data_IF_062216817501
#
_entry.id   IF_062216817501
#
_cell.length_a   1.000
_cell.length_b   1.000
_cell.length_c   1.000
_cell.angle_alpha   90.00
_cell.angle_beta   90.00
_cell.angle_gamma   90.00
#
_symmetry.space_group_name_H-M   'P 1'
#
loop_
_entity.id
_entity.type
_entity.pdbx_description
1 polymer ?
#
# COMPACT_ATOMS: atom_id res chain seq x y z
N UNK A 1 -12.63 -8.45 14.60
CA UNK A 1 -11.75 -8.19 13.61
C UNK A 1 -10.74 -7.70 14.00
N UNK A 2 -9.84 -8.80 13.07
CA UNK A 2 -7.96 -9.37 13.64
C UNK A 2 -7.35 -7.70 12.67
N UNK A 3 -6.74 -7.21 13.60
CA UNK A 3 -5.73 -5.88 12.82
C UNK A 3 -5.18 -6.08 11.60
N UNK A 4 -5.17 -5.77 11.04
CA UNK A 4 -3.71 -5.73 9.84
C UNK A 4 -2.80 -5.74 9.68
N UNK A 5 -1.97 -7.14 9.22
CA UNK A 5 -0.88 -7.24 9.20
C UNK A 5 -0.14 -6.48 8.58
N UNK A 6 1.07 -5.86 9.02
CA UNK A 6 2.01 -5.25 8.43
C UNK A 6 3.05 -6.22 7.61
N UNK A 7 2.68 -5.74 6.10
CA UNK A 7 3.91 -6.69 5.25
C UNK A 7 5.33 -6.27 5.03
N UNK A 8 5.08 -4.77 5.15
CA UNK A 8 6.77 -3.94 4.97
C UNK A 8 6.29 -2.62 4.80
N UNK A 9 7.34 -2.07 4.58
CA UNK A 9 7.58 -0.52 4.59
C UNK A 9 8.28 -0.20 3.01
N UNK A 10 8.04 0.80 2.35
CA UNK A 10 8.45 1.22 1.37
C UNK A 10 9.13 3.15 1.19
N UNK A 11 10.52 3.47 1.08
CA UNK A 11 10.37 4.86 0.51
C UNK A 11 9.69 5.60 -0.31
N UNK A 12 8.56 6.92 -0.66
CA UNK A 12 8.03 7.59 -1.02
C UNK A 12 8.57 8.66 -1.34
N UNK A 13 9.27 9.32 -1.76
CA UNK A 13 10.16 10.63 -2.01
C UNK A 13 10.50 10.83 -0.08
N UNK A 14 9.84 11.71 0.16
CA UNK A 14 10.62 11.98 1.98
C UNK A 14 9.39 11.26 2.81
N UNK A 15 8.92 10.37 1.88
CA UNK A 15 7.42 9.35 3.24
C UNK A 15 8.09 8.30 3.06
N UNK A 16 7.84 7.47 4.57
CA UNK A 16 7.64 6.44 4.85
C UNK A 16 6.44 5.73 4.25
N UNK A 17 6.26 4.83 3.93
CA UNK A 17 4.92 3.78 3.56
C UNK A 17 4.86 2.94 4.05
N UNK A 18 3.81 2.68 4.92
CA UNK A 18 3.64 1.21 5.69
C UNK A 18 2.74 0.53 4.45
N UNK A 19 2.48 -0.52 4.18
CA UNK A 19 1.73 -1.39 3.93
C UNK A 19 0.85 -2.69 4.65
N UNK A 20 -0.39 -2.57 4.97
CA UNK A 20 -0.64 -4.07 5.63
C UNK A 20 -1.76 -4.41 4.98
N UNK A 21 -2.09 -5.73 4.82
CA UNK A 21 -3.05 -6.73 4.74
C UNK A 21 -3.49 -7.73 5.60
N UNK A 22 -4.54 -7.95 5.36
CA UNK A 22 -5.37 -9.24 6.12
C UNK A 22 -5.10 -10.85 5.50
N UNK A 23 -5.03 -11.63 6.63
CA UNK A 23 -4.37 -12.89 5.98
C UNK A 23 -5.59 -13.71 5.15
N UNK A 24 -7.16 -12.74 5.45
CA UNK A 24 -8.28 -13.46 4.71
C UNK A 24 -8.72 -12.79 4.05
N UNK A 25 -8.30 -11.49 3.81
CA UNK A 25 -8.49 -10.61 2.32
C UNK A 25 -7.45 -10.71 1.39
N UNK A 26 -7.19 -11.54 0.96
CA UNK A 26 -5.71 -11.89 -0.24
C UNK A 26 -5.81 -10.47 -1.47
N UNK A 27 -7.13 -10.27 -1.25
CA UNK A 27 -7.05 -9.08 -2.82
C UNK A 27 -7.07 -7.22 -2.35
N UNK A 28 -6.60 -7.58 -1.30
CA UNK A 28 -6.85 -5.58 -1.09
C UNK A 28 -5.81 -5.20 0.10
N UNK A 29 -4.70 -4.53 -0.02
CA UNK A 29 -3.65 -4.15 0.97
C UNK A 29 -3.66 -2.57 1.38
N UNK A 30 -3.31 -2.00 2.94
CA UNK A 30 -3.69 -0.48 3.42
C UNK A 30 -2.64 0.04 3.07
N UNK A 31 -2.39 1.19 2.29
CA UNK A 31 -0.84 2.28 2.46
C UNK A 31 -1.48 3.01 3.35
N UNK A 32 -0.43 3.63 4.33
CA UNK A 32 -0.65 4.27 5.58
C UNK A 32 1.04 5.02 5.32
N UNK A 33 0.82 6.56 5.70
CA UNK A 33 2.14 7.02 5.68
C UNK A 33 2.46 7.10 6.95
N UNK A 34 3.50 6.35 7.15
CA UNK A 34 3.85 6.61 9.32
C UNK A 34 4.97 7.00 9.11
N UNK A 35 6.15 7.78 8.17
CA UNK A 35 6.95 9.02 8.57
C UNK A 35 6.47 10.50 7.23
N UNK A 36 6.79 11.43 7.44
CA UNK A 36 6.26 12.34 8.73
C UNK A 36 5.41 11.88 9.22
N UNK A 37 5.37 12.22 10.51
CA UNK A 37 4.39 12.29 11.26
C UNK A 37 2.93 13.19 10.86
N UNK A 38 1.90 13.65 11.91
CA UNK A 38 1.38 12.62 12.26
C UNK A 38 1.25 10.94 11.21
N UNK A 39 0.99 10.22 11.51
CA UNK A 39 0.65 8.39 10.62
C UNK A 39 -0.65 9.61 9.79
N UNK A 40 -1.04 8.57 8.66
CA UNK A 40 -2.06 9.04 7.45
C UNK A 40 -2.33 8.12 7.02
N UNK A 41 -3.63 7.82 7.03
CA UNK A 41 -3.90 6.72 5.65
C UNK A 41 -3.73 7.23 4.78
N UNK A 42 -3.71 6.75 3.75
CA UNK A 42 -3.42 7.39 2.22
C UNK A 42 -4.71 6.29 0.82
N UNK A 43 -4.45 5.42 1.33
CA UNK A 43 -5.37 4.57 0.18
C UNK A 43 -5.23 3.22 0.63
N UNK A 44 -5.39 2.61 -0.43
CA UNK A 44 -5.70 1.00 -1.04
C UNK A 44 -4.89 0.33 -2.53
N UNK A 45 -4.58 -0.59 -2.74
CA UNK A 45 -4.62 -1.18 -3.66
C UNK A 45 -5.23 -2.28 -3.85
N UNK A 46 -5.81 -2.32 -4.37
CA UNK A 46 -7.22 -3.50 -4.70
C UNK A 46 -6.68 -4.51 -5.75
N UNK A 47 -7.85 -5.27 -5.57
CA UNK A 47 -7.95 -6.29 -7.13
C UNK A 47 -6.07 -6.81 -7.26
N UNK A 48 -5.36 -7.04 -6.05
CA UNK A 48 -4.23 -7.96 -6.44
C UNK A 48 -3.75 -8.90 -7.11
N UNK A 49 -4.38 -9.87 -6.54
CA UNK A 49 -4.80 -11.05 -7.59
C UNK A 49 -5.37 -11.17 -9.22
N UNK A 50 -5.60 -9.77 -9.48
CA UNK A 50 -5.99 -9.27 -10.83
C UNK A 50 -5.11 -9.24 -11.78
N UNK A 51 -4.88 -9.35 -13.00
CA UNK A 51 -4.16 -8.62 -14.49
C UNK A 51 -3.75 -7.05 -14.24
N UNK A 52 -4.66 -6.48 -13.22
CA UNK A 52 -4.73 -4.75 -13.61
C UNK A 52 -5.04 -4.27 -12.04
N UNK A 53 -4.28 -4.56 -11.19
CA UNK A 53 -4.34 -3.94 -9.44
C UNK A 53 -4.91 -2.03 -9.51
N UNK A 54 -5.36 -1.97 -8.65
CA UNK A 54 -5.96 -0.05 -8.90
C UNK A 54 -5.03 -0.04 -7.44
N UNK A 55 -4.91 1.53 -7.46
CA UNK A 55 -4.98 2.22 -6.61
C UNK A 55 -5.31 2.89 -6.44
N UNK A 56 -6.25 3.28 -4.71
CA UNK A 56 -6.79 3.90 -4.62
C UNK A 56 -6.64 4.99 -3.74
N UNK A 57 -6.39 6.05 -3.82
CA UNK A 57 -5.77 7.25 -2.92
C UNK A 57 -7.40 8.19 -2.16
N UNK A 58 -6.90 8.31 -1.25
CA UNK A 58 -8.46 8.97 -0.19
C UNK A 58 -8.35 10.77 -0.52
N UNK A 59 -7.19 11.36 -0.20
CA UNK A 59 -7.16 12.45 -0.34
C UNK A 59 -5.40 12.89 -0.36
N UNK A 60 -4.68 12.03 -1.35
CA UNK A 60 -3.39 12.10 -1.89
C UNK A 60 -3.18 12.43 -3.12
N UNK A 61 -3.48 13.64 -3.29
CA UNK A 61 -2.81 14.12 -5.20
C UNK A 61 -1.74 14.12 -5.12
N UNK A 62 -1.11 12.81 -6.03
CA UNK A 62 -0.05 12.16 -6.67
C UNK A 62 0.48 12.38 -7.50
N UNK A 63 1.60 12.53 -8.46
CA UNK A 63 1.32 12.71 -10.02
C UNK A 63 1.66 11.21 -10.71
N UNK A 64 1.25 10.86 -11.46
CA UNK A 64 1.11 9.38 -12.18
C UNK A 64 2.01 8.88 -11.80
N UNK A 65 3.36 9.66 -11.81
CA UNK A 65 4.94 8.36 -11.24
C UNK A 65 4.74 8.19 -10.21
N UNK A 66 4.29 8.87 -9.09
CA UNK A 66 4.17 8.63 -8.07
C UNK A 66 2.98 7.60 -7.63
N UNK A 67 2.28 7.42 -8.55
CA UNK A 67 1.63 6.48 -8.33
C UNK A 67 2.06 5.23 -8.59
N UNK A 68 2.12 5.19 -9.94
CA UNK A 68 2.49 3.93 -10.83
C UNK A 68 4.09 3.30 -9.65
N UNK A 69 4.60 4.13 -9.10
CA UNK A 69 5.93 3.82 -8.22
C UNK A 69 4.85 3.36 -6.58
N UNK A 70 4.20 3.77 -6.45
CA UNK A 70 3.99 3.42 -5.16
C UNK A 70 2.99 2.06 -5.25
N UNK A 71 2.27 2.25 -6.16
CA UNK A 71 1.20 0.98 -6.98
C UNK A 71 2.19 -0.38 -6.98
N UNK A 72 3.57 0.06 -7.71
CA UNK A 72 4.68 -1.20 -7.90
C UNK A 72 5.34 -1.95 -6.94
N UNK A 73 5.82 -1.12 -6.08
CA UNK A 73 6.62 -1.07 -4.59
C UNK A 73 5.66 -1.94 -3.29
N UNK A 74 4.63 -1.56 -3.55
CA UNK A 74 2.94 -2.07 -3.06
C UNK A 74 2.87 -3.73 -3.63
N UNK A 75 3.36 -3.61 -4.76
CA UNK A 75 2.86 -5.28 -5.57
C UNK A 75 4.01 -6.23 -4.82
N UNK A 76 5.23 -5.63 -5.07
CA UNK A 76 6.08 -6.25 -4.63
C UNK A 76 6.34 -6.67 -3.01
N UNK A 77 6.33 -5.74 -2.31
CA UNK A 77 5.61 -5.87 -1.06
C UNK A 77 4.91 -7.32 -0.65
N UNK A 78 3.32 -7.05 -1.05
CA UNK A 78 2.52 -8.19 -0.75
C UNK A 78 2.95 -9.51 -1.73
N UNK A 79 3.96 -9.45 -2.51
CA UNK A 79 4.12 -11.07 -3.22
C UNK A 79 4.92 -11.42 -2.49
N UNK A 80 5.85 -10.57 -2.11
CA UNK A 80 7.12 -11.05 -1.13
C UNK A 80 6.47 -11.50 0.16
N UNK A 81 5.40 -10.71 0.91
CA UNK A 81 4.84 -11.40 1.99
C UNK A 81 4.23 -12.81 1.60
N UNK A 82 3.73 -13.41 1.04
CA UNK A 82 3.19 -14.50 0.18
C UNK A 82 3.87 -15.68 -0.29
N UNK A 83 5.24 -15.36 -0.77
CA UNK A 83 6.36 -16.57 -0.91
C UNK A 83 6.72 -16.83 0.34
#
# INVERSE_FOLDING_TARGET
>A
MSEPKILGQFQLEHRTIQVSGDEGNAGTVWLRRVHPDPPMALGCVVELDSSTPRLRLYRAEWPDELRERAKEQTLEIWRSARH
#
